data_IF_602496449200
#
_entry.id   IF_602496449200
#
_cell.length_a   1.000
_cell.length_b   1.000
_cell.length_c   1.000
_cell.angle_alpha   90.00
_cell.angle_beta   90.00
_cell.angle_gamma   90.00
#
_symmetry.space_group_name_H-M   'P 1'
#
loop_
_entity.id
_entity.type
_entity.pdbx_description
1 polymer ?
2 polymer ?
3 non-polymer ?
4 water ?
#
loop_
_entity_poly.entity_id
_entity_poly.type
_entity_poly.pdbx_seq_one_letter_code
_entity_poly.pdbx_strand_id
1 'polydeoxyribonucleotide' '(DU)(DU)(DU)(DU)(DU)(DU)(DU)(DU)' ?
#
# COMPACT_ATOMS: atom_id res chain seq x y z
N UNK B 25 -15.27 -17.03 12.83
CA UNK B 25 -14.78 -16.38 14.05
C UNK B 25 -14.24 -17.41 15.06
N UNK B 26 -12.91 -17.44 15.22
CA UNK B 26 -12.25 -18.38 16.15
C UNK B 26 -12.56 -18.08 17.61
N UNK B 27 -12.98 -19.12 18.34
CA UNK B 27 -13.28 -18.95 19.75
C UNK B 27 -11.96 -18.62 20.43
N UNK B 28 -12.03 -17.90 21.54
CA UNK B 28 -10.82 -17.53 22.28
C UNK B 28 -10.21 -18.82 22.82
N UNK B 29 -9.05 -19.22 22.26
CA UNK B 29 -8.31 -20.41 22.63
C UNK B 29 -7.89 -20.40 24.08
N UNK B 30 -7.66 -21.58 24.64
CA UNK B 30 -7.24 -21.71 26.02
C UNK B 30 -5.82 -21.17 26.14
N UNK B 31 -5.04 -21.31 25.07
CA UNK B 31 -3.67 -20.83 25.03
C UNK B 31 -3.44 -20.03 23.75
N UNK B 32 -2.32 -19.30 23.69
CA UNK B 32 -2.02 -18.49 22.51
C UNK B 32 -2.02 -19.24 21.20
N UNK B 33 -2.85 -18.75 20.27
CA UNK B 33 -2.96 -19.33 18.94
C UNK B 33 -3.10 -18.17 17.94
N UNK B 34 -2.76 -18.45 16.69
CA UNK B 34 -2.88 -17.50 15.59
C UNK B 34 -3.89 -18.16 14.67
N UNK B 35 -4.93 -17.42 14.29
CA UNK B 35 -5.96 -18.00 13.45
C UNK B 35 -6.21 -17.13 12.24
N UNK B 36 -6.75 -17.75 11.20
CA UNK B 36 -7.08 -17.05 9.97
C UNK B 36 -8.60 -16.94 9.91
N UNK B 37 -9.10 -15.76 9.55
CA UNK B 37 -10.53 -15.58 9.41
C UNK B 37 -10.79 -15.18 7.96
N UNK B 38 -11.34 -16.11 7.19
CA UNK B 38 -11.64 -15.85 5.80
C UNK B 38 -13.16 -15.71 5.72
N UNK B 39 -13.62 -14.48 5.48
CA UNK B 39 -15.04 -14.21 5.41
C UNK B 39 -15.22 -13.06 4.44
N UNK B 40 -16.32 -13.06 3.66
CA UNK B 40 -16.61 -12.02 2.67
C UNK B 40 -16.75 -10.61 3.23
N UNK B 41 -16.47 -9.61 2.41
CA UNK B 41 -16.57 -8.22 2.83
C UNK B 41 -17.99 -7.98 3.30
N UNK B 42 -18.15 -7.19 4.36
CA UNK B 42 -19.47 -6.92 4.88
C UNK B 42 -19.95 -7.90 5.93
N UNK B 43 -19.21 -8.99 6.14
CA UNK B 43 -19.60 -9.98 7.12
C UNK B 43 -19.34 -9.55 8.58
N UNK B 44 -18.65 -8.43 8.78
CA UNK B 44 -18.37 -7.94 10.13
C UNK B 44 -17.06 -8.32 10.80
N UNK B 45 -16.08 -8.74 10.00
CA UNK B 45 -14.75 -9.14 10.50
C UNK B 45 -14.05 -8.06 11.32
N UNK B 46 -14.20 -6.81 10.92
CA UNK B 46 -13.56 -5.71 11.61
C UNK B 46 -14.47 -4.92 12.53
N UNK B 47 -15.66 -5.45 12.79
CA UNK B 47 -16.64 -4.78 13.64
C UNK B 47 -17.44 -5.71 14.56
N UNK B 48 -18.18 -6.63 13.96
CA UNK B 48 -18.99 -7.58 14.70
C UNK B 48 -18.11 -8.51 15.52
N UNK B 49 -17.09 -9.05 14.87
CA UNK B 49 -16.17 -9.97 15.55
C UNK B 49 -15.51 -9.33 16.78
N UNK B 50 -14.88 -8.15 16.61
CA UNK B 50 -14.28 -7.56 17.82
C UNK B 50 -15.32 -7.17 18.88
N UNK B 51 -16.54 -6.85 18.44
CA UNK B 51 -17.64 -6.49 19.35
C UNK B 51 -18.02 -7.72 20.21
N UNK B 52 -18.11 -8.88 19.57
CA UNK B 52 -18.43 -10.13 20.26
C UNK B 52 -17.28 -10.50 21.21
N UNK B 53 -16.04 -10.26 20.77
CA UNK B 53 -14.86 -10.56 21.58
C UNK B 53 -14.82 -9.71 22.84
N UNK B 54 -15.00 -8.39 22.68
CA UNK B 54 -14.97 -7.46 23.80
C UNK B 54 -16.13 -7.66 24.77
N UNK B 55 -17.28 -8.08 24.23
CA UNK B 55 -18.47 -8.34 25.02
C UNK B 55 -18.23 -9.49 25.97
N UNK B 56 -17.20 -10.28 25.69
CA UNK B 56 -16.81 -11.42 26.52
C UNK B 56 -15.79 -10.96 27.54
N UNK B 57 -15.54 -9.66 27.58
CA UNK B 57 -14.61 -9.11 28.54
C UNK B 57 -13.17 -9.00 28.11
N UNK B 58 -12.90 -9.04 26.81
CA UNK B 58 -11.52 -8.93 26.32
C UNK B 58 -11.15 -7.55 25.75
N UNK B 59 -9.86 -7.25 25.80
CA UNK B 59 -9.32 -6.02 25.26
C UNK B 59 -8.94 -6.40 23.84
N UNK B 60 -9.63 -5.82 22.87
CA UNK B 60 -9.39 -6.14 21.46
C UNK B 60 -8.79 -4.99 20.68
N UNK B 61 -7.80 -5.33 19.85
CA UNK B 61 -7.12 -4.35 19.00
C UNK B 61 -7.39 -4.75 17.55
N UNK B 62 -7.83 -3.80 16.74
CA UNK B 62 -8.12 -4.07 15.33
C UNK B 62 -7.17 -3.22 14.49
N UNK B 63 -6.29 -3.89 13.75
CA UNK B 63 -5.32 -3.21 12.90
C UNK B 63 -5.78 -3.18 11.46
N UNK B 64 -5.78 -1.99 10.87
CA UNK B 64 -6.22 -1.81 9.49
C UNK B 64 -5.20 -0.91 8.79
N UNK B 65 -4.96 -1.14 7.48
CA UNK B 65 -4.00 -0.30 6.75
C UNK B 65 -4.44 1.15 6.48
N UNK B 66 -5.74 1.35 6.34
CA UNK B 66 -6.28 2.67 6.02
C UNK B 66 -6.57 3.59 7.20
N UNK B 67 -6.03 4.80 7.13
CA UNK B 67 -6.26 5.80 8.16
C UNK B 67 -7.76 6.17 8.12
N UNK B 68 -8.29 6.34 6.92
CA UNK B 68 -9.70 6.69 6.74
C UNK B 68 -10.60 5.60 7.31
N UNK B 69 -10.30 4.34 6.99
CA UNK B 69 -11.08 3.21 7.47
C UNK B 69 -11.04 3.12 8.99
N UNK B 70 -9.84 3.27 9.55
CA UNK B 70 -9.66 3.22 10.99
C UNK B 70 -10.56 4.26 11.65
N UNK B 71 -10.49 5.50 11.19
CA UNK B 71 -11.31 6.57 11.74
C UNK B 71 -12.79 6.25 11.59
N UNK B 72 -13.15 5.70 10.44
CA UNK B 72 -14.53 5.38 10.17
C UNK B 72 -15.18 4.41 11.12
N UNK B 73 -14.42 3.44 11.60
CA UNK B 73 -14.96 2.45 12.52
C UNK B 73 -15.68 3.05 13.72
N UNK B 74 -15.23 4.22 14.16
CA UNK B 74 -15.83 4.88 15.30
C UNK B 74 -17.34 5.04 15.22
N UNK B 75 -17.80 5.72 14.16
CA UNK B 75 -19.22 5.93 13.96
C UNK B 75 -19.96 4.64 13.65
N UNK B 76 -19.36 3.79 12.82
CA UNK B 76 -20.01 2.54 12.45
C UNK B 76 -20.26 1.65 13.66
N UNK B 77 -19.26 1.57 14.53
CA UNK B 77 -19.35 0.74 15.72
C UNK B 77 -20.39 1.28 16.72
N UNK B 78 -20.47 2.60 16.79
CA UNK B 78 -21.41 3.24 17.66
C UNK B 78 -22.81 2.93 17.14
N UNK B 79 -23.02 3.14 15.84
CA UNK B 79 -24.32 2.89 15.24
C UNK B 79 -24.72 1.42 15.22
N UNK B 80 -23.78 0.55 14.89
CA UNK B 80 -24.08 -0.87 14.79
C UNK B 80 -24.06 -1.63 16.10
N UNK B 81 -23.22 -1.22 17.03
CA UNK B 81 -23.09 -1.94 18.28
C UNK B 81 -23.15 -1.10 19.57
N UNK B 82 -23.37 0.20 19.44
CA UNK B 82 -23.43 1.04 20.62
C UNK B 82 -22.08 1.00 21.31
N UNK B 83 -21.02 1.07 20.51
CA UNK B 83 -19.65 1.04 21.02
C UNK B 83 -18.89 2.26 20.53
N UNK B 84 -18.15 2.89 21.43
CA UNK B 84 -17.32 4.05 21.09
C UNK B 84 -15.90 3.57 21.38
N UNK B 85 -15.21 3.02 20.36
CA UNK B 85 -13.84 2.53 20.57
C UNK B 85 -12.75 3.60 20.56
N UNK B 86 -11.55 3.20 20.98
CA UNK B 86 -10.41 4.10 20.95
C UNK B 86 -9.96 4.10 19.48
N UNK B 87 -9.59 5.28 18.97
CA UNK B 87 -9.15 5.41 17.59
C UNK B 87 -7.72 5.93 17.56
N UNK B 88 -6.82 5.20 16.92
CA UNK B 88 -5.43 5.61 16.85
C UNK B 88 -4.87 5.67 15.42
N UNK B 89 -4.68 6.89 14.93
CA UNK B 89 -4.11 7.10 13.61
C UNK B 89 -2.99 8.12 13.75
N UNK B 90 -2.26 8.35 12.66
CA UNK B 90 -1.17 9.32 12.71
C UNK B 90 -1.71 10.70 13.01
N UNK B 91 -2.80 11.05 12.32
CA UNK B 91 -3.42 12.36 12.51
C UNK B 91 -4.09 12.56 13.86
N UNK B 92 -4.98 11.64 14.23
CA UNK B 92 -5.73 11.77 15.48
C UNK B 92 -5.88 10.49 16.32
N UNK B 93 -5.72 10.67 17.63
CA UNK B 93 -5.90 9.59 18.60
C UNK B 93 -7.10 10.02 19.45
N UNK B 94 -8.05 9.13 19.60
CA UNK B 94 -9.25 9.39 20.39
C UNK B 94 -9.33 8.27 21.40
N UNK B 95 -9.07 8.59 22.67
CA UNK B 95 -9.13 7.59 23.72
C UNK B 95 -10.49 7.64 24.42
N UNK B 96 -11.16 6.51 24.46
CA UNK B 96 -12.48 6.42 25.04
C UNK B 96 -12.55 5.57 26.29
N UNK B 97 -11.56 4.71 26.49
CA UNK B 97 -11.58 3.84 27.65
C UNK B 97 -12.32 2.56 27.29
N UNK B 98 -12.57 2.40 25.99
CA UNK B 98 -13.25 1.22 25.47
C UNK B 98 -12.27 0.04 25.44
N UNK B 99 -12.80 -1.19 25.53
CA UNK B 99 -11.93 -2.36 25.50
C UNK B 99 -11.46 -2.59 24.04
N UNK B 100 -12.16 -1.96 23.11
CA UNK B 100 -11.82 -2.08 21.69
C UNK B 100 -11.00 -0.88 21.22
N UNK B 101 -9.95 -1.17 20.48
CA UNK B 101 -9.07 -0.13 19.96
C UNK B 101 -8.81 -0.39 18.48
N UNK B 102 -9.10 0.61 17.65
CA UNK B 102 -8.85 0.51 16.23
C UNK B 102 -7.60 1.33 15.96
N UNK B 103 -6.72 0.80 15.12
CA UNK B 103 -5.48 1.49 14.79
C UNK B 103 -4.98 1.07 13.42
N UNK B 104 -4.21 1.95 12.80
CA UNK B 104 -3.57 1.67 11.51
C UNK B 104 -2.32 0.88 11.89
N UNK B 105 -1.74 0.16 10.93
CA UNK B 105 -0.52 -0.58 11.24
C UNK B 105 0.61 0.41 11.50
N UNK B 106 0.58 1.53 10.79
CA UNK B 106 1.60 2.55 10.94
C UNK B 106 1.66 3.09 12.35
N UNK B 107 0.52 3.56 12.85
CA UNK B 107 0.43 4.11 14.20
C UNK B 107 0.82 3.03 15.25
N UNK B 108 0.38 1.78 15.02
CA UNK B 108 0.70 0.67 15.92
C UNK B 108 2.22 0.55 16.04
N UNK B 109 2.87 0.49 14.89
CA UNK B 109 4.32 0.40 14.80
C UNK B 109 5.00 1.60 15.48
N UNK B 110 4.41 2.77 15.29
CA UNK B 110 4.91 4.02 15.87
C UNK B 110 4.69 4.05 17.38
N UNK B 111 3.66 3.36 17.87
CA UNK B 111 3.40 3.35 19.32
C UNK B 111 4.25 2.31 20.05
N UNK B 112 5.13 1.64 19.30
CA UNK B 112 5.99 0.65 19.90
C UNK B 112 5.54 -0.79 19.79
N UNK B 113 4.57 -1.06 18.92
CA UNK B 113 4.10 -2.43 18.78
C UNK B 113 3.31 -2.93 19.98
N UNK B 114 3.59 -4.14 20.43
CA UNK B 114 2.87 -4.72 21.55
C UNK B 114 3.06 -3.98 22.89
N UNK B 115 4.08 -3.15 22.99
CA UNK B 115 4.35 -2.42 24.22
C UNK B 115 3.56 -1.11 24.26
N UNK B 116 2.89 -0.79 23.15
CA UNK B 116 2.11 0.42 23.06
C UNK B 116 0.75 0.32 23.73
N UNK B 117 0.38 -0.89 24.13
CA UNK B 117 -0.90 -1.12 24.80
C UNK B 117 -0.99 -2.57 25.22
N UNK B 118 -1.99 -2.92 26.02
CA UNK B 118 -2.15 -4.30 26.46
C UNK B 118 -3.45 -4.81 25.88
N UNK B 119 -3.35 -5.77 24.96
CA UNK B 119 -4.51 -6.31 24.27
C UNK B 119 -4.49 -7.82 24.36
N UNK B 120 -5.65 -8.42 24.53
CA UNK B 120 -5.75 -9.88 24.64
C UNK B 120 -5.91 -10.48 23.24
N UNK B 121 -6.64 -9.77 22.39
CA UNK B 121 -6.90 -10.21 21.03
C UNK B 121 -6.50 -9.15 20.01
N UNK B 122 -5.78 -9.57 18.97
CA UNK B 122 -5.36 -8.67 17.91
C UNK B 122 -5.91 -9.15 16.57
N UNK B 123 -6.75 -8.34 15.95
CA UNK B 123 -7.33 -8.68 14.66
C UNK B 123 -6.49 -7.92 13.64
N UNK B 124 -5.73 -8.66 12.83
CA UNK B 124 -4.91 -8.06 11.77
C UNK B 124 -5.82 -8.07 10.55
N UNK B 125 -6.58 -7.00 10.41
CA UNK B 125 -7.53 -6.83 9.34
C UNK B 125 -6.87 -6.59 7.99
N UNK B 126 -7.50 -7.09 6.91
CA UNK B 126 -6.97 -6.96 5.55
C UNK B 126 -5.54 -7.50 5.50
N UNK B 127 -5.33 -8.63 6.16
CA UNK B 127 -4.01 -9.23 6.25
C UNK B 127 -3.43 -9.67 4.91
N UNK B 128 -4.16 -9.40 3.83
CA UNK B 128 -3.72 -9.73 2.48
C UNK B 128 -2.87 -8.57 1.92
N UNK B 129 -2.89 -7.42 2.60
CA UNK B 129 -2.15 -6.23 2.16
C UNK B 129 -0.66 -6.44 2.04
N UNK B 130 -0.11 -6.09 0.89
CA UNK B 130 1.31 -6.27 0.66
C UNK B 130 2.12 -4.98 0.71
N UNK B 131 1.53 -3.93 1.26
CA UNK B 131 2.25 -2.66 1.40
C UNK B 131 3.20 -2.85 2.60
N UNK B 132 4.37 -2.21 2.54
CA UNK B 132 5.38 -2.33 3.59
C UNK B 132 4.86 -2.18 5.02
N UNK B 133 4.03 -1.16 5.23
CA UNK B 133 3.49 -0.91 6.55
C UNK B 133 2.63 -2.05 7.13
N UNK B 134 1.83 -2.69 6.29
CA UNK B 134 0.99 -3.79 6.75
C UNK B 134 1.84 -5.01 7.05
N UNK B 135 2.80 -5.29 6.18
CA UNK B 135 3.68 -6.43 6.38
C UNK B 135 4.52 -6.28 7.64
N UNK B 136 5.06 -5.09 7.88
CA UNK B 136 5.89 -4.86 9.05
C UNK B 136 5.05 -4.92 10.31
N UNK B 137 3.84 -4.37 10.22
CA UNK B 137 2.93 -4.36 11.35
C UNK B 137 2.48 -5.76 11.73
N UNK B 138 2.12 -6.57 10.73
CA UNK B 138 1.69 -7.93 10.98
C UNK B 138 2.81 -8.74 11.58
N UNK B 139 4.00 -8.65 10.98
CA UNK B 139 5.15 -9.36 11.49
C UNK B 139 5.43 -8.97 12.94
N UNK B 140 5.30 -7.69 13.25
CA UNK B 140 5.53 -7.20 14.61
C UNK B 140 4.60 -7.96 15.55
N UNK B 141 3.30 -7.93 15.25
CA UNK B 141 2.29 -8.63 16.06
C UNK B 141 2.63 -10.11 16.20
N UNK B 142 2.92 -10.78 15.08
CA UNK B 142 3.22 -12.19 15.11
C UNK B 142 4.42 -12.52 15.97
N UNK B 143 5.41 -11.64 15.96
CA UNK B 143 6.60 -11.86 16.74
C UNK B 143 6.39 -11.54 18.21
N UNK B 144 5.74 -10.42 18.48
CA UNK B 144 5.53 -9.95 19.84
C UNK B 144 4.33 -10.41 20.68
N UNK B 145 3.16 -10.58 20.05
CA UNK B 145 1.92 -10.97 20.74
C UNK B 145 1.98 -11.94 21.91
N UNK B 146 2.39 -13.19 21.65
CA UNK B 146 2.45 -14.18 22.72
C UNK B 146 3.28 -13.73 23.91
N UNK B 147 4.50 -13.28 23.66
CA UNK B 147 5.38 -12.82 24.72
C UNK B 147 4.77 -11.65 25.50
N UNK B 148 3.94 -10.86 24.82
CA UNK B 148 3.29 -9.72 25.45
C UNK B 148 2.04 -10.14 26.21
N UNK B 149 1.71 -11.43 26.17
CA UNK B 149 0.55 -11.91 26.88
C UNK B 149 -0.79 -11.86 26.17
N UNK B 150 -0.78 -11.91 24.85
CA UNK B 150 -2.03 -11.90 24.12
C UNK B 150 -2.51 -13.34 24.09
N UNK B 151 -3.80 -13.52 23.87
CA UNK B 151 -4.40 -14.85 23.80
C UNK B 151 -4.65 -15.26 22.35
N UNK B 152 -5.01 -14.29 21.53
CA UNK B 152 -5.32 -14.62 20.15
C UNK B 152 -4.91 -13.58 19.14
N UNK B 153 -4.43 -14.06 18.00
CA UNK B 153 -4.07 -13.20 16.88
C UNK B 153 -4.91 -13.74 15.73
N UNK B 154 -5.70 -12.86 15.12
CA UNK B 154 -6.56 -13.25 14.01
C UNK B 154 -6.13 -12.51 12.77
N UNK B 155 -5.83 -13.25 11.71
CA UNK B 155 -5.43 -12.68 10.42
C UNK B 155 -6.69 -12.75 9.56
N UNK B 156 -7.37 -11.62 9.41
CA UNK B 156 -8.61 -11.56 8.66
C UNK B 156 -8.52 -10.94 7.27
N UNK B 157 -9.24 -11.56 6.34
CA UNK B 157 -9.27 -11.12 4.95
C UNK B 157 -10.34 -11.87 4.15
N UNK B 158 -10.94 -11.16 3.21
CA UNK B 158 -11.94 -11.74 2.33
C UNK B 158 -11.19 -12.35 1.15
N UNK B 159 -9.93 -11.97 0.98
CA UNK B 159 -9.11 -12.46 -0.12
C UNK B 159 -7.75 -13.06 0.30
N UNK B 160 -7.76 -14.29 0.83
CA UNK B 160 -6.51 -14.93 1.24
C UNK B 160 -5.67 -15.28 0.00
N UNK B 161 -4.37 -15.59 0.19
CA UNK B 161 -3.52 -15.94 -0.95
C UNK B 161 -4.13 -17.01 -1.86
N UNK B 162 -3.90 -16.85 -3.16
CA UNK B 162 -4.42 -17.79 -4.15
C UNK B 162 -5.84 -17.47 -4.57
N UNK B 163 -6.35 -16.33 -4.13
CA UNK B 163 -7.71 -15.93 -4.47
C UNK B 163 -7.92 -15.50 -5.92
N UNK B 164 -9.18 -15.56 -6.33
CA UNK B 164 -9.59 -15.18 -7.67
C UNK B 164 -10.89 -14.40 -7.47
N UNK B 165 -11.25 -13.58 -8.46
CA UNK B 165 -12.45 -12.77 -8.41
C UNK B 165 -13.65 -13.55 -8.94
N UNK B 166 -14.42 -14.06 -7.99
CA UNK B 166 -15.61 -14.88 -8.25
C UNK B 166 -16.85 -14.01 -8.45
N UNK B 167 -17.82 -14.50 -9.24
CA UNK B 167 -19.06 -13.79 -9.51
C UNK B 167 -19.68 -13.17 -8.26
N UNK B 168 -20.21 -11.96 -8.44
CA UNK B 168 -20.85 -11.19 -7.39
C UNK B 168 -22.33 -11.14 -7.75
N UNK B 169 -23.21 -11.19 -6.75
CA UNK B 169 -24.67 -11.14 -6.96
C UNK B 169 -25.16 -9.96 -7.81
N UNK B 170 -24.83 -8.75 -7.35
CA UNK B 170 -25.25 -7.51 -8.02
C UNK B 170 -24.42 -7.04 -9.20
N UNK B 171 -23.47 -7.84 -9.69
CA UNK B 171 -22.64 -7.33 -10.77
C UNK B 171 -22.58 -8.10 -12.09
N UNK B 172 -23.16 -7.53 -13.13
CA UNK B 172 -23.11 -8.16 -14.44
C UNK B 172 -21.76 -7.78 -15.08
N UNK B 173 -21.01 -8.77 -15.53
CA UNK B 173 -19.72 -8.51 -16.14
C UNK B 173 -19.74 -8.72 -17.65
N UNK B 174 -19.18 -7.77 -18.39
CA UNK B 174 -19.14 -7.90 -19.84
C UNK B 174 -17.87 -7.35 -20.48
N UNK B 175 -17.26 -8.19 -21.31
CA UNK B 175 -16.04 -7.85 -22.03
C UNK B 175 -16.24 -6.71 -23.00
N UNK B 176 -15.25 -5.84 -23.12
CA UNK B 176 -15.32 -4.76 -24.08
C UNK B 176 -14.87 -5.40 -25.38
N UNK B 177 -15.29 -4.85 -26.51
CA UNK B 177 -14.89 -5.37 -27.81
C UNK B 177 -14.11 -4.29 -28.52
N UNK B 178 -13.92 -4.45 -29.82
CA UNK B 178 -13.21 -3.47 -30.61
C UNK B 178 -14.17 -2.39 -31.09
N UNK B 179 -15.45 -2.63 -30.89
CA UNK B 179 -16.46 -1.69 -31.32
C UNK B 179 -16.77 -0.65 -30.24
N UNK B 180 -16.56 0.61 -30.60
CA UNK B 180 -16.80 1.69 -29.67
C UNK B 180 -16.13 2.95 -30.17
N UNK B 181 -16.59 4.10 -29.68
CA UNK B 181 -16.02 5.37 -30.09
C UNK B 181 -14.68 5.69 -29.46
N UNK B 182 -14.46 5.24 -28.23
CA UNK B 182 -13.20 5.54 -27.53
C UNK B 182 -12.23 4.38 -27.40
N UNK B 183 -11.06 4.49 -28.05
CA UNK B 183 -10.07 3.42 -27.95
C UNK B 183 -9.69 3.31 -26.49
N UNK B 184 -9.65 2.08 -25.97
CA UNK B 184 -9.34 1.84 -24.56
C UNK B 184 -8.58 0.53 -24.35
N UNK B 185 -7.28 0.65 -24.17
CA UNK B 185 -6.39 -0.48 -23.94
C UNK B 185 -6.55 -1.64 -24.93
N UNK B 186 -6.50 -1.32 -26.22
CA UNK B 186 -6.62 -2.36 -27.23
C UNK B 186 -8.05 -2.58 -27.67
N UNK B 187 -9.00 -2.30 -26.78
CA UNK B 187 -10.41 -2.44 -27.08
C UNK B 187 -10.95 -1.05 -27.27
N UNK B 188 -12.25 -0.90 -27.12
CA UNK B 188 -12.88 0.40 -27.29
C UNK B 188 -14.11 0.48 -26.42
N UNK B 189 -14.48 1.70 -26.05
CA UNK B 189 -15.65 1.90 -25.22
C UNK B 189 -16.69 2.64 -26.04
N UNK B 190 -17.93 2.12 -26.03
CA UNK B 190 -19.05 2.73 -26.76
C UNK B 190 -19.56 3.88 -25.91
N UNK B 191 -19.60 5.08 -26.47
CA UNK B 191 -20.10 6.25 -25.75
C UNK B 191 -21.44 5.97 -25.09
N UNK B 192 -22.25 5.17 -25.76
CA UNK B 192 -23.58 4.81 -25.24
C UNK B 192 -23.54 4.22 -23.83
N UNK B 193 -22.52 3.42 -23.53
CA UNK B 193 -22.43 2.80 -22.22
C UNK B 193 -22.04 3.76 -21.09
N UNK B 194 -21.63 4.97 -21.45
CA UNK B 194 -21.24 5.96 -20.45
C UNK B 194 -21.99 7.30 -20.58
N UNK B 195 -22.79 7.43 -21.64
CA UNK B 195 -23.54 8.65 -21.92
C UNK B 195 -24.42 9.14 -20.76
N UNK B 196 -25.14 8.21 -20.13
CA UNK B 196 -25.97 8.58 -19.00
C UNK B 196 -25.53 7.78 -17.79
N UNK B 197 -25.75 8.29 -16.59
CA UNK B 197 -25.38 7.56 -15.38
C UNK B 197 -24.02 7.95 -14.84
N UNK B 198 -23.58 7.27 -13.79
CA UNK B 198 -22.28 7.52 -13.16
C UNK B 198 -21.40 6.29 -13.43
N UNK B 199 -20.18 6.51 -13.92
CA UNK B 199 -19.31 5.40 -14.25
C UNK B 199 -17.90 5.67 -13.77
N UNK B 200 -17.16 4.61 -13.46
CA UNK B 200 -15.78 4.73 -12.97
C UNK B 200 -14.85 3.99 -13.91
N UNK B 201 -13.92 4.72 -14.52
CA UNK B 201 -12.99 4.11 -15.45
C UNK B 201 -11.59 4.07 -14.84
N UNK B 202 -11.07 2.85 -14.65
CA UNK B 202 -9.75 2.67 -14.10
C UNK B 202 -8.67 2.61 -15.17
N UNK B 203 -7.68 3.48 -15.03
CA UNK B 203 -6.55 3.55 -15.94
C UNK B 203 -5.34 3.25 -15.06
N UNK B 204 -4.27 2.74 -15.67
CA UNK B 204 -3.09 2.39 -14.88
C UNK B 204 -2.19 3.58 -14.51
N UNK B 205 -2.23 4.63 -15.32
CA UNK B 205 -1.39 5.80 -15.09
C UNK B 205 -2.19 7.08 -15.07
N UNK B 206 -1.59 8.14 -14.51
CA UNK B 206 -2.25 9.44 -14.40
C UNK B 206 -2.35 10.11 -15.75
N UNK B 207 -1.37 9.86 -16.61
CA UNK B 207 -1.35 10.43 -17.96
C UNK B 207 -2.57 9.93 -18.71
N UNK B 208 -2.75 8.61 -18.74
CA UNK B 208 -3.89 7.99 -19.40
C UNK B 208 -5.22 8.52 -18.85
N UNK B 209 -5.28 8.79 -17.55
CA UNK B 209 -6.51 9.30 -16.94
C UNK B 209 -6.81 10.67 -17.53
N UNK B 210 -5.78 11.51 -17.60
CA UNK B 210 -5.89 12.87 -18.15
C UNK B 210 -6.31 12.81 -19.61
N UNK B 211 -5.61 12.00 -20.38
CA UNK B 211 -5.88 11.84 -21.81
C UNK B 211 -7.31 11.37 -22.07
N UNK B 212 -7.78 10.40 -21.29
CA UNK B 212 -9.13 9.90 -21.47
C UNK B 212 -10.13 10.96 -21.06
N UNK B 213 -9.96 11.52 -19.87
CA UNK B 213 -10.86 12.55 -19.40
C UNK B 213 -11.01 13.61 -20.49
N UNK B 214 -9.88 14.03 -21.04
CA UNK B 214 -9.86 15.05 -22.10
C UNK B 214 -10.67 14.58 -23.31
N UNK B 215 -10.43 13.34 -23.73
CA UNK B 215 -11.14 12.77 -24.87
C UNK B 215 -12.64 12.86 -24.63
N UNK B 216 -13.10 12.26 -23.52
CA UNK B 216 -14.51 12.24 -23.17
C UNK B 216 -15.12 13.63 -23.00
N UNK B 217 -14.42 14.48 -22.26
CA UNK B 217 -14.89 15.84 -21.99
C UNK B 217 -15.07 16.57 -23.32
N UNK B 218 -14.27 16.19 -24.32
CA UNK B 218 -14.37 16.78 -25.64
C UNK B 218 -15.62 16.26 -26.33
N UNK B 219 -15.95 14.99 -26.10
CA UNK B 219 -17.14 14.38 -26.70
C UNK B 219 -18.40 14.72 -25.91
N UNK B 220 -18.34 15.77 -25.09
CA UNK B 220 -19.49 16.18 -24.32
C UNK B 220 -19.78 15.37 -23.06
N UNK B 221 -18.91 14.43 -22.73
CA UNK B 221 -19.12 13.61 -21.53
C UNK B 221 -18.64 14.36 -20.28
N UNK B 222 -19.42 14.29 -19.20
CA UNK B 222 -19.04 14.95 -17.95
C UNK B 222 -18.00 14.10 -17.24
N UNK B 223 -16.80 14.07 -17.79
CA UNK B 223 -15.71 13.26 -17.24
C UNK B 223 -14.77 14.09 -16.40
N UNK B 224 -14.35 13.53 -15.27
CA UNK B 224 -13.44 14.22 -14.37
C UNK B 224 -12.38 13.23 -13.97
N UNK B 225 -11.14 13.69 -13.94
CA UNK B 225 -10.03 12.83 -13.55
C UNK B 225 -9.79 12.83 -12.05
N UNK B 226 -9.25 11.72 -11.57
CA UNK B 226 -8.90 11.62 -10.17
C UNK B 226 -7.75 10.67 -9.95
N UNK B 227 -6.77 11.18 -9.22
CA UNK B 227 -5.59 10.41 -8.85
C UNK B 227 -4.92 11.14 -7.70
N UNK B 228 -3.87 10.54 -7.15
CA UNK B 228 -3.15 11.13 -6.02
C UNK B 228 -2.63 12.52 -6.36
N UNK B 229 -2.96 13.47 -5.48
CA UNK B 229 -2.57 14.85 -5.66
C UNK B 229 -3.75 15.73 -6.04
N UNK B 230 -4.84 15.11 -6.51
CA UNK B 230 -6.04 15.85 -6.91
C UNK B 230 -6.99 16.07 -5.76
N UNK B 231 -8.10 16.73 -6.06
CA UNK B 231 -9.11 17.04 -5.05
C UNK B 231 -10.36 16.19 -5.26
N UNK B 232 -10.59 15.26 -4.34
CA UNK B 232 -11.74 14.38 -4.44
C UNK B 232 -13.10 15.03 -4.14
N UNK B 233 -13.08 16.18 -3.48
CA UNK B 233 -14.34 16.85 -3.15
C UNK B 233 -15.01 17.52 -4.34
N UNK B 234 -14.30 17.60 -5.46
CA UNK B 234 -14.89 18.23 -6.64
C UNK B 234 -15.75 17.23 -7.41
N UNK B 235 -15.61 15.94 -7.09
CA UNK B 235 -16.38 14.90 -7.75
C UNK B 235 -17.81 14.97 -7.24
N UNK B 236 -18.79 15.14 -8.14
CA UNK B 236 -20.18 15.22 -7.70
C UNK B 236 -20.66 13.94 -7.02
N UNK B 237 -21.43 14.10 -5.95
CA UNK B 237 -21.99 13.02 -5.17
C UNK B 237 -23.23 12.45 -5.87
N UNK B 238 -23.83 13.25 -6.73
CA UNK B 238 -25.00 12.81 -7.46
C UNK B 238 -24.97 13.38 -8.87
N UNK B 239 -25.77 12.80 -9.75
CA UNK B 239 -25.82 13.23 -11.13
C UNK B 239 -24.82 12.48 -12.01
N UNK B 240 -25.09 12.49 -13.31
CA UNK B 240 -24.25 11.83 -14.30
C UNK B 240 -22.83 12.31 -14.23
N UNK B 241 -21.89 11.38 -14.30
CA UNK B 241 -20.48 11.72 -14.30
C UNK B 241 -19.66 10.48 -14.59
N UNK B 242 -18.53 10.67 -15.23
CA UNK B 242 -17.62 9.59 -15.53
C UNK B 242 -16.30 9.99 -14.89
N UNK B 243 -15.95 9.31 -13.82
CA UNK B 243 -14.70 9.60 -13.14
C UNK B 243 -13.64 8.69 -13.77
N UNK B 244 -12.55 9.29 -14.25
CA UNK B 244 -11.45 8.54 -14.83
C UNK B 244 -10.34 8.61 -13.77
N UNK B 245 -10.05 7.48 -13.14
CA UNK B 245 -9.10 7.47 -12.04
C UNK B 245 -8.14 6.30 -11.94
N UNK B 246 -7.22 6.42 -10.98
CA UNK B 246 -6.27 5.37 -10.66
C UNK B 246 -6.82 4.75 -9.36
N UNK B 247 -6.05 3.87 -8.75
CA UNK B 247 -6.48 3.23 -7.52
C UNK B 247 -6.47 4.16 -6.29
N UNK B 248 -6.09 5.40 -6.52
CA UNK B 248 -6.05 6.39 -5.45
C UNK B 248 -7.41 6.57 -4.80
N UNK B 249 -8.46 6.63 -5.62
CA UNK B 249 -9.82 6.82 -5.10
C UNK B 249 -10.23 5.71 -4.12
N UNK B 253 -15.29 6.30 -0.73
CA UNK B 253 -16.05 7.31 -1.50
C UNK B 253 -17.45 6.80 -1.89
N UNK B 254 -18.45 7.65 -1.71
CA UNK B 254 -19.83 7.31 -2.06
C UNK B 254 -19.99 7.55 -3.56
N UNK B 255 -19.44 6.64 -4.34
CA UNK B 255 -19.51 6.76 -5.78
C UNK B 255 -20.87 6.52 -6.39
N UNK B 256 -21.60 5.55 -5.87
CA UNK B 256 -22.92 5.22 -6.39
C UNK B 256 -22.79 5.09 -7.92
N UNK B 257 -21.83 4.27 -8.32
CA UNK B 257 -21.53 4.04 -9.72
C UNK B 257 -22.40 2.97 -10.41
N UNK B 258 -22.91 3.31 -11.59
CA UNK B 258 -23.72 2.40 -12.36
C UNK B 258 -22.84 1.35 -13.01
N UNK B 259 -21.58 1.70 -13.25
CA UNK B 259 -20.65 0.73 -13.82
C UNK B 259 -19.20 1.09 -13.57
N UNK B 260 -18.35 0.09 -13.72
CA UNK B 260 -16.90 0.21 -13.58
C UNK B 260 -16.32 -0.35 -14.87
N UNK B 261 -15.40 0.38 -15.49
CA UNK B 261 -14.73 -0.09 -16.69
C UNK B 261 -13.29 -0.14 -16.21
N UNK B 262 -12.65 -1.29 -16.40
CA UNK B 262 -11.31 -1.54 -15.89
C UNK B 262 -10.32 -1.88 -16.99
N UNK B 263 -9.12 -1.30 -16.92
CA UNK B 263 -8.06 -1.58 -17.89
C UNK B 263 -7.39 -2.93 -17.57
N UNK B 264 -7.62 -3.41 -16.37
CA UNK B 264 -7.09 -4.70 -15.92
C UNK B 264 -5.57 -4.79 -15.73
N UNK B 265 -4.91 -3.64 -15.65
CA UNK B 265 -3.47 -3.60 -15.43
C UNK B 265 -3.17 -2.66 -14.28
N UNK B 266 -1.99 -2.76 -13.68
CA UNK B 266 -1.64 -1.90 -12.57
C UNK B 266 -0.14 -1.65 -12.55
N UNK B 267 0.24 -0.46 -12.12
CA UNK B 267 1.63 -0.06 -12.04
C UNK B 267 2.07 -0.41 -10.64
N UNK B 268 3.26 -0.97 -10.50
CA UNK B 268 3.75 -1.34 -9.18
C UNK B 268 5.28 -1.27 -9.06
N UNK B 269 5.76 -1.13 -7.84
CA UNK B 269 7.18 -1.05 -7.55
C UNK B 269 7.82 -2.41 -7.74
N UNK B 270 8.99 -2.41 -8.37
CA UNK B 270 9.68 -3.64 -8.62
C UNK B 270 11.18 -3.39 -8.49
N UNK B 271 11.91 -4.40 -8.03
CA UNK B 271 13.35 -4.29 -7.87
C UNK B 271 14.03 -5.05 -9.00
N UNK B 272 15.14 -4.50 -9.48
CA UNK B 272 15.90 -5.13 -10.54
C UNK B 272 17.34 -5.19 -10.04
N UNK B 273 17.81 -6.40 -9.76
CA UNK B 273 19.18 -6.60 -9.29
C UNK B 273 20.06 -6.48 -10.53
N UNK B 274 20.10 -5.25 -11.07
CA UNK B 274 20.81 -4.93 -12.29
C UNK B 274 22.33 -4.85 -12.30
N UNK B 275 22.97 -4.88 -11.14
CA UNK B 275 24.44 -4.85 -11.05
C UNK B 275 25.06 -3.72 -11.89
N UNK B 276 24.48 -2.52 -11.79
CA UNK B 276 24.96 -1.37 -12.56
C UNK B 276 24.97 -0.11 -11.70
N UNK B 277 25.69 -0.12 -10.57
CA UNK B 277 26.50 -1.20 -9.99
C UNK B 277 25.81 -2.21 -9.08
N UNK B 278 24.64 -1.87 -8.55
CA UNK B 278 23.95 -2.75 -7.60
C UNK B 278 22.52 -3.17 -7.96
N UNK B 279 21.53 -2.35 -7.56
CA UNK B 279 20.14 -2.66 -7.83
C UNK B 279 19.37 -1.44 -8.30
N UNK B 280 18.15 -1.67 -8.80
CA UNK B 280 17.28 -0.60 -9.29
C UNK B 280 15.85 -0.82 -8.81
N UNK B 281 15.26 0.22 -8.21
CA UNK B 281 13.88 0.12 -7.78
C UNK B 281 13.14 1.03 -8.73
N UNK B 282 12.26 0.44 -9.53
CA UNK B 282 11.49 1.17 -10.52
C UNK B 282 10.04 0.72 -10.44
N UNK B 283 9.31 0.79 -11.54
CA UNK B 283 7.93 0.35 -11.54
C UNK B 283 7.71 -0.52 -12.77
N UNK B 284 6.75 -1.44 -12.68
CA UNK B 284 6.42 -2.32 -13.79
C UNK B 284 4.90 -2.35 -13.92
N UNK B 285 4.41 -2.19 -15.15
CA UNK B 285 2.98 -2.25 -15.38
C UNK B 285 2.67 -3.72 -15.63
N UNK B 286 1.90 -4.31 -14.72
CA UNK B 286 1.55 -5.71 -14.77
C UNK B 286 0.05 -5.95 -14.80
N UNK B 287 -0.35 -7.17 -15.20
CA UNK B 287 -1.76 -7.52 -15.25
C UNK B 287 -2.16 -7.44 -13.79
N UNK B 288 -3.40 -7.04 -13.53
CA UNK B 288 -3.86 -6.93 -12.15
C UNK B 288 -3.98 -8.31 -11.53
N UNK B 289 -3.98 -8.37 -10.21
CA UNK B 289 -4.14 -9.66 -9.53
C UNK B 289 -5.58 -9.67 -9.02
N UNK B 290 -5.97 -10.71 -8.29
CA UNK B 290 -7.34 -10.82 -7.76
C UNK B 290 -7.78 -9.70 -6.83
N UNK B 291 -6.85 -9.19 -6.01
CA UNK B 291 -7.18 -8.11 -5.08
C UNK B 291 -7.57 -6.87 -5.87
N UNK B 292 -6.78 -6.55 -6.88
CA UNK B 292 -7.01 -5.39 -7.73
C UNK B 292 -8.36 -5.47 -8.43
N UNK B 293 -8.63 -6.61 -9.08
CA UNK B 293 -9.87 -6.82 -9.82
C UNK B 293 -11.08 -6.79 -8.91
N UNK B 294 -11.00 -7.49 -7.79
CA UNK B 294 -12.11 -7.53 -6.83
C UNK B 294 -12.41 -6.13 -6.27
N UNK B 295 -11.37 -5.39 -5.92
CA UNK B 295 -11.55 -4.05 -5.37
C UNK B 295 -12.00 -3.05 -6.43
N UNK B 296 -11.49 -3.17 -7.64
CA UNK B 296 -11.90 -2.28 -8.71
C UNK B 296 -13.35 -2.57 -9.07
N UNK B 297 -13.67 -3.84 -9.34
CA UNK B 297 -15.03 -4.24 -9.67
C UNK B 297 -15.98 -3.87 -8.52
N UNK B 298 -15.45 -3.99 -7.29
CA UNK B 298 -16.22 -3.69 -6.10
C UNK B 298 -16.72 -2.28 -5.92
N UNK B 299 -16.32 -1.36 -6.80
CA UNK B 299 -16.77 0.02 -6.69
C UNK B 299 -18.23 0.15 -7.16
N UNK B 300 -18.74 -0.87 -7.84
CA UNK B 300 -20.12 -0.88 -8.33
C UNK B 300 -20.90 -2.03 -7.68
N UNK B 301 -22.21 -2.09 -7.91
CA UNK B 301 -23.03 -3.15 -7.33
C UNK B 301 -23.17 -3.06 -5.83
N UNK B 302 -23.11 -1.84 -5.29
CA UNK B 302 -23.20 -1.62 -3.85
C UNK B 302 -24.61 -1.27 -3.42
N UNK B 303 -25.41 -2.29 -3.16
CA UNK B 303 -26.77 -2.06 -2.73
C UNK B 303 -27.70 -1.88 -3.91
N UNK B 304 -27.21 -2.16 -5.10
CA UNK B 304 -28.00 -2.04 -6.31
C UNK B 304 -27.19 -2.68 -7.41
N UNK B 305 -27.84 -3.07 -8.51
CA UNK B 305 -27.11 -3.69 -9.61
C UNK B 305 -26.07 -2.77 -10.23
N UNK B 306 -25.02 -3.36 -10.77
CA UNK B 306 -23.96 -2.61 -11.41
C UNK B 306 -23.41 -3.44 -12.54
N UNK B 307 -22.63 -2.80 -13.41
CA UNK B 307 -22.02 -3.48 -14.53
C UNK B 307 -20.52 -3.27 -14.45
N UNK B 308 -19.79 -4.30 -14.85
CA UNK B 308 -18.32 -4.26 -14.85
C UNK B 308 -17.88 -4.61 -16.25
N UNK B 309 -17.13 -3.71 -16.88
CA UNK B 309 -16.62 -3.97 -18.22
C UNK B 309 -15.12 -4.07 -18.08
N UNK B 310 -14.55 -5.03 -18.81
CA UNK B 310 -13.12 -5.28 -18.74
C UNK B 310 -12.52 -5.44 -20.11
N UNK B 311 -11.22 -5.18 -20.20
CA UNK B 311 -10.47 -5.32 -21.44
C UNK B 311 -9.95 -6.77 -21.52
N UNK B 312 -9.54 -7.30 -20.38
CA UNK B 312 -8.99 -8.64 -20.31
C UNK B 312 -9.70 -9.50 -19.27
N UNK B 313 -9.89 -10.78 -19.61
CA UNK B 313 -10.56 -11.78 -18.76
C UNK B 313 -9.68 -12.43 -17.67
N UNK B 314 -8.37 -12.34 -17.83
CA UNK B 314 -7.50 -12.95 -16.86
C UNK B 314 -7.10 -12.03 -15.73
N UNK B 315 -6.52 -12.63 -14.70
CA UNK B 315 -6.04 -11.90 -13.54
C UNK B 315 -5.04 -12.82 -12.84
N UNK B 316 -4.09 -12.26 -12.12
CA UNK B 316 -3.13 -13.08 -11.42
C UNK B 316 -3.72 -13.42 -10.06
N UNK B 317 -3.59 -14.68 -9.64
CA UNK B 317 -4.13 -15.04 -8.32
C UNK B 317 -3.44 -14.15 -7.27
N UNK B 318 -4.17 -13.76 -6.24
CA UNK B 318 -3.61 -12.90 -5.21
C UNK B 318 -2.58 -13.67 -4.39
N UNK B 319 -1.74 -12.95 -3.65
CA UNK B 319 -0.81 -13.64 -2.79
C UNK B 319 0.68 -13.48 -2.93
N UNK B 320 1.13 -12.81 -3.99
CA UNK B 320 2.57 -12.62 -4.17
C UNK B 320 2.92 -11.15 -4.10
N UNK B 321 4.09 -10.86 -3.55
CA UNK B 321 4.56 -9.47 -3.51
C UNK B 321 6.05 -9.44 -3.82
N UNK B 322 6.47 -8.33 -4.41
CA UNK B 322 7.84 -8.08 -4.83
C UNK B 322 8.86 -7.85 -3.69
N UNK B 323 10.11 -8.22 -3.96
CA UNK B 323 11.21 -8.05 -3.01
C UNK B 323 11.41 -6.56 -2.67
N UNK B 324 10.99 -5.66 -3.57
CA UNK B 324 11.14 -4.25 -3.30
C UNK B 324 10.31 -3.89 -2.07
N UNK B 325 9.30 -4.70 -1.76
CA UNK B 325 8.48 -4.44 -0.59
C UNK B 325 9.34 -4.69 0.64
N UNK B 326 10.21 -5.70 0.58
CA UNK B 326 11.12 -6.02 1.69
C UNK B 326 12.08 -4.85 1.88
N UNK B 327 12.64 -4.37 0.76
CA UNK B 327 13.54 -3.23 0.81
C UNK B 327 12.78 -2.09 1.48
N UNK B 328 11.52 -1.93 1.10
CA UNK B 328 10.66 -0.89 1.62
C UNK B 328 10.37 -1.05 3.11
N UNK B 329 10.35 -2.29 3.57
CA UNK B 329 10.12 -2.57 4.99
C UNK B 329 11.34 -2.11 5.81
N UNK B 330 12.53 -2.46 5.34
CA UNK B 330 13.77 -2.06 6.01
C UNK B 330 13.93 -0.53 5.99
N UNK B 331 13.57 0.06 4.86
CA UNK B 331 13.65 1.50 4.70
C UNK B 331 12.73 2.17 5.72
N UNK B 332 11.54 1.61 5.93
CA UNK B 332 10.56 2.12 6.88
C UNK B 332 11.01 1.99 8.33
N UNK B 333 11.63 0.87 8.66
CA UNK B 333 12.13 0.67 10.01
C UNK B 333 13.13 1.75 10.36
N UNK B 334 14.05 1.97 9.42
CA UNK B 334 15.10 2.97 9.55
C UNK B 334 14.61 4.41 9.53
N UNK B 335 13.68 4.71 8.62
CA UNK B 335 13.16 6.06 8.49
C UNK B 335 12.11 6.45 9.51
N UNK B 336 11.15 5.55 9.75
CA UNK B 336 10.06 5.86 10.68
C UNK B 336 9.93 5.14 12.00
N UNK B 337 10.40 3.89 12.10
CA UNK B 337 10.18 3.15 13.34
C UNK B 337 11.33 2.90 14.26
N UNK B 338 12.42 3.64 14.08
CA UNK B 338 13.58 3.48 14.94
C UNK B 338 14.02 2.04 15.02
N UNK B 339 13.84 1.31 13.93
CA UNK B 339 14.21 -0.09 13.89
C UNK B 339 15.51 -0.37 13.16
N UNK B 340 16.32 -1.20 13.80
CA UNK B 340 17.59 -1.66 13.29
C UNK B 340 17.27 -2.72 12.23
N UNK B 341 18.10 -2.88 11.20
CA UNK B 341 17.81 -3.90 10.18
C UNK B 341 17.62 -5.26 10.84
N UNK B 342 18.41 -5.54 11.87
CA UNK B 342 18.32 -6.80 12.60
C UNK B 342 16.93 -6.93 13.27
N UNK B 343 16.41 -5.83 13.78
CA UNK B 343 15.09 -5.81 14.43
C UNK B 343 14.00 -6.04 13.37
N UNK B 344 14.10 -5.34 12.24
CA UNK B 344 13.14 -5.47 11.16
C UNK B 344 13.12 -6.94 10.68
N UNK B 345 14.30 -7.57 10.64
CA UNK B 345 14.41 -8.95 10.22
C UNK B 345 13.61 -9.89 11.12
N UNK B 346 13.63 -9.62 12.42
CA UNK B 346 12.90 -10.43 13.39
C UNK B 346 11.41 -10.44 13.08
N UNK B 347 10.88 -9.26 12.77
CA UNK B 347 9.47 -9.10 12.44
C UNK B 347 9.12 -9.68 11.06
N UNK B 348 9.97 -9.42 10.07
CA UNK B 348 9.72 -9.93 8.73
C UNK B 348 9.87 -11.46 8.72
N UNK B 349 10.74 -11.98 9.57
CA UNK B 349 10.95 -13.42 9.66
C UNK B 349 9.66 -14.08 10.20
N UNK B 350 9.11 -13.52 11.26
CA UNK B 350 7.88 -14.03 11.87
C UNK B 350 6.76 -14.05 10.85
N UNK B 351 6.65 -12.98 10.07
CA UNK B 351 5.64 -12.87 9.01
C UNK B 351 5.81 -14.04 8.04
N UNK B 352 7.06 -14.29 7.65
CA UNK B 352 7.37 -15.36 6.71
C UNK B 352 7.21 -16.74 7.34
N UNK B 353 7.38 -16.83 8.65
CA UNK B 353 7.24 -18.11 9.32
C UNK B 353 5.81 -18.54 9.53
N UNK B 354 4.85 -17.63 9.33
CA UNK B 354 3.46 -18.02 9.53
C UNK B 354 2.73 -18.31 8.22
N UNK B 355 2.25 -19.57 8.08
CA UNK B 355 1.52 -20.02 6.90
C UNK B 355 0.22 -19.27 6.66
N UNK B 356 -0.16 -19.18 5.40
CA UNK B 356 -1.42 -18.53 5.05
C UNK B 356 -1.35 -17.06 4.70
N UNK B 357 -0.16 -16.48 4.76
CA UNK B 357 0.03 -15.07 4.44
C UNK B 357 0.65 -14.89 3.05
N UNK B 358 0.60 -13.68 2.49
CA UNK B 358 1.18 -13.44 1.17
C UNK B 358 2.67 -13.79 1.19
N UNK B 359 3.21 -14.25 0.06
CA UNK B 359 4.61 -14.63 0.01
C UNK B 359 5.51 -13.83 -0.93
N UNK B 360 6.78 -13.75 -0.54
CA UNK B 360 7.82 -13.05 -1.28
C UNK B 360 9.07 -13.92 -1.19
N UNK B 361 10.06 -13.62 -2.02
CA UNK B 361 11.30 -14.38 -2.01
C UNK B 361 12.04 -14.07 -0.72
N UNK B 362 12.62 -15.10 -0.12
CA UNK B 362 13.35 -14.92 1.13
C UNK B 362 14.62 -14.11 0.91
N UNK B 363 14.50 -12.78 0.95
CA UNK B 363 15.65 -11.89 0.77
C UNK B 363 15.91 -11.06 2.01
N UNK B 364 15.57 -11.63 3.17
CA UNK B 364 15.76 -10.91 4.42
C UNK B 364 17.23 -10.63 4.74
N UNK B 365 18.07 -11.65 4.59
CA UNK B 365 19.49 -11.51 4.85
C UNK B 365 20.10 -10.48 3.90
N UNK B 366 19.70 -10.53 2.64
CA UNK B 366 20.21 -9.60 1.65
C UNK B 366 19.89 -8.16 2.00
N UNK B 367 18.60 -7.85 2.16
CA UNK B 367 18.20 -6.47 2.47
C UNK B 367 18.73 -5.97 3.79
N UNK B 368 18.85 -6.88 4.75
CA UNK B 368 19.39 -6.53 6.05
C UNK B 368 20.87 -6.18 5.85
N UNK B 369 21.54 -6.95 4.99
CA UNK B 369 22.95 -6.69 4.70
C UNK B 369 23.10 -5.28 4.16
N UNK B 370 22.34 -4.99 3.10
CA UNK B 370 22.35 -3.68 2.45
C UNK B 370 22.16 -2.52 3.44
N UNK B 371 21.04 -2.51 4.15
CA UNK B 371 20.75 -1.43 5.10
C UNK B 371 21.71 -1.33 6.28
N UNK B 372 22.29 -2.47 6.68
CA UNK B 372 23.23 -2.46 7.78
C UNK B 372 24.47 -1.61 7.44
N UNK B 373 24.80 -1.54 6.15
CA UNK B 373 25.95 -0.75 5.74
C UNK B 373 25.66 0.72 5.50
N UNK B 374 24.39 1.10 5.48
CA UNK B 374 24.02 2.48 5.23
C UNK B 374 24.02 3.24 6.54
N UNK B 375 25.16 3.23 7.21
CA UNK B 375 25.29 3.90 8.49
C UNK B 375 25.66 5.38 8.34
N UNK B 376 25.42 6.14 9.40
CA UNK B 376 25.73 7.57 9.44
C UNK B 376 25.04 8.39 8.34
N UNK B 377 23.71 8.40 8.36
CA UNK B 377 22.95 9.16 7.37
C UNK B 377 22.89 10.60 7.85
N UNK B 378 22.62 11.53 6.95
CA UNK B 378 22.51 12.93 7.37
C UNK B 378 21.09 13.04 7.86
N UNK B 379 20.93 13.39 9.14
CA UNK B 379 19.60 13.52 9.73
C UNK B 379 18.71 14.58 9.08
N UNK B 380 19.31 15.67 8.60
CA UNK B 380 18.52 16.72 7.96
C UNK B 380 17.93 16.30 6.64
N UNK B 381 18.70 15.57 5.84
CA UNK B 381 18.21 15.10 4.54
C UNK B 381 17.07 14.12 4.76
N UNK B 382 17.25 13.23 5.72
CA UNK B 382 16.24 12.22 6.07
C UNK B 382 14.90 12.87 6.40
N UNK B 383 14.95 13.90 7.25
CA UNK B 383 13.75 14.62 7.65
C UNK B 383 13.10 15.30 6.43
N UNK B 384 13.92 15.69 5.46
CA UNK B 384 13.38 16.33 4.27
C UNK B 384 12.72 15.30 3.38
N UNK B 385 13.41 14.20 3.13
CA UNK B 385 12.89 13.16 2.26
C UNK B 385 11.59 12.54 2.72
N UNK B 386 11.49 12.24 4.02
CA UNK B 386 10.26 11.65 4.51
C UNK B 386 9.11 12.66 4.60
N UNK B 387 9.46 13.94 4.51
CA UNK B 387 8.49 15.03 4.53
C UNK B 387 7.99 15.27 3.10
N UNK B 388 8.85 14.96 2.13
CA UNK B 388 8.53 15.12 0.72
C UNK B 388 7.64 13.99 0.20
N UNK B 389 7.41 12.98 1.02
CA UNK B 389 6.60 11.86 0.61
C UNK B 389 7.39 10.89 -0.28
N UNK B 390 8.71 11.05 -0.28
CA UNK B 390 9.59 10.20 -1.08
C UNK B 390 9.32 8.73 -0.74
N UNK B 391 9.12 7.91 -1.76
CA UNK B 391 8.83 6.46 -1.62
C UNK B 391 9.80 5.64 -0.76
N UNK B 392 11.10 5.89 -0.91
CA UNK B 392 12.10 5.18 -0.11
C UNK B 392 12.94 6.28 0.51
N UNK B 393 12.37 7.00 1.49
CA UNK B 393 13.06 8.09 2.19
C UNK B 393 14.47 7.81 2.71
N UNK B 394 14.70 6.61 3.23
CA UNK B 394 16.02 6.31 3.73
C UNK B 394 17.04 6.14 2.59
N UNK B 395 16.65 5.48 1.51
CA UNK B 395 17.59 5.31 0.39
C UNK B 395 17.90 6.64 -0.28
N UNK B 396 16.86 7.45 -0.53
CA UNK B 396 17.02 8.75 -1.17
C UNK B 396 17.92 9.65 -0.33
N UNK B 397 17.54 9.84 0.94
CA UNK B 397 18.31 10.68 1.86
C UNK B 397 19.75 10.19 2.02
N UNK B 398 19.95 8.89 1.99
CA UNK B 398 21.30 8.35 2.13
C UNK B 398 22.16 8.67 0.90
N UNK B 399 21.61 8.47 -0.30
CA UNK B 399 22.33 8.80 -1.52
C UNK B 399 22.66 10.28 -1.49
N UNK B 400 21.72 11.09 -1.00
CA UNK B 400 21.92 12.53 -0.91
C UNK B 400 23.06 12.84 0.07
N UNK B 401 23.12 12.08 1.15
CA UNK B 401 24.16 12.25 2.17
C UNK B 401 25.56 12.01 1.57
N UNK B 402 25.71 10.87 0.90
CA UNK B 402 26.96 10.50 0.26
C UNK B 402 27.41 11.57 -0.75
N UNK B 403 26.46 12.12 -1.49
CA UNK B 403 26.76 13.16 -2.47
C UNK B 403 27.23 14.43 -1.75
N UNK B 404 26.47 14.85 -0.76
CA UNK B 404 26.82 16.05 -0.01
C UNK B 404 28.23 15.92 0.55
N UNK B 405 28.48 14.84 1.28
CA UNK B 405 29.79 14.61 1.90
C UNK B 405 30.94 14.55 0.91
N UNK B 406 30.65 14.17 -0.33
CA UNK B 406 31.66 14.10 -1.38
C UNK B 406 31.63 15.39 -2.21
N UNK B 407 30.69 16.28 -1.89
CA UNK B 407 30.52 17.52 -2.63
C UNK B 407 30.34 17.19 -4.11
N UNK B 408 29.68 16.06 -4.35
CA UNK B 408 29.37 15.55 -5.68
C UNK B 408 27.88 15.81 -5.94
N UNK B 409 27.48 15.93 -7.21
CA UNK B 409 26.07 16.17 -7.51
C UNK B 409 25.24 14.90 -7.48
N UNK B 410 23.91 15.02 -7.32
CA UNK B 410 23.04 13.85 -7.28
C UNK B 410 23.03 13.15 -8.64
N UNK B 411 22.44 11.94 -8.72
CA UNK B 411 22.37 11.16 -9.95
C UNK B 411 21.77 11.97 -11.11
N UNK B 412 20.84 12.84 -10.76
CA UNK B 412 20.20 13.72 -11.73
C UNK B 412 19.67 14.90 -10.94
N UNK B 413 18.99 15.83 -11.61
CA UNK B 413 18.43 16.99 -10.95
C UNK B 413 16.92 16.95 -11.03
N UNK B 414 16.37 15.74 -10.97
CA UNK B 414 14.94 15.55 -11.00
C UNK B 414 14.47 15.86 -9.58
N UNK B 415 13.18 16.15 -9.41
CA UNK B 415 12.60 16.49 -8.11
C UNK B 415 13.05 15.66 -6.91
N UNK B 416 13.38 14.40 -7.16
CA UNK B 416 13.83 13.49 -6.12
C UNK B 416 15.04 14.04 -5.40
N UNK B 417 15.78 14.94 -6.05
CA UNK B 417 16.99 15.52 -5.47
C UNK B 417 16.93 17.01 -5.16
N UNK B 418 15.76 17.46 -4.69
CA UNK B 418 15.54 18.85 -4.32
C UNK B 418 16.40 19.28 -3.13
N UNK B 419 16.66 18.32 -2.23
CA UNK B 419 17.46 18.56 -1.02
C UNK B 419 18.86 19.11 -1.31
N UNK B 420 19.42 18.69 -2.44
CA UNK B 420 20.78 19.10 -2.83
C UNK B 420 20.83 20.32 -3.71
N UNK B 421 19.69 20.98 -3.90
CA UNK B 421 19.64 22.16 -4.75
C UNK B 421 20.40 23.35 -4.17
N UNK B 422 20.12 23.69 -2.92
CA UNK B 422 20.77 24.81 -2.28
C UNK B 422 22.29 24.75 -2.38
N UNK B 423 22.84 23.53 -2.35
CA UNK B 423 24.29 23.31 -2.42
C UNK B 423 24.82 23.22 -3.85
N UNK B 424 23.92 23.03 -4.81
CA UNK B 424 24.24 22.85 -6.22
C UNK B 424 25.54 23.48 -6.78
N UNK B 425 25.77 24.78 -6.54
CA UNK B 425 26.98 25.44 -7.04
C UNK B 425 28.28 24.81 -6.57
N UNK B 426 28.24 24.19 -5.40
CA UNK B 426 29.44 23.57 -4.82
C UNK B 426 29.64 22.10 -5.20
N UNK B 427 28.57 21.46 -5.70
CA UNK B 427 28.63 20.06 -6.06
C UNK B 427 29.36 19.91 -7.39
N UNK B 428 30.45 19.15 -7.36
CA UNK B 428 31.28 18.94 -8.54
C UNK B 428 31.74 17.49 -8.66
N UNK B 429 31.91 17.05 -9.90
CA UNK B 429 32.39 15.71 -10.14
C UNK B 429 31.35 14.66 -10.46
N UNK B 430 31.76 13.39 -10.48
CA UNK B 430 30.87 12.27 -10.76
C UNK B 430 30.07 11.89 -9.51
N UNK B 431 28.89 11.34 -9.73
CA UNK B 431 28.02 10.92 -8.67
C UNK B 431 28.43 9.56 -8.11
N UNK B 432 28.69 9.48 -6.79
CA UNK B 432 29.05 8.17 -6.22
C UNK B 432 27.70 7.40 -6.10
N UNK B 433 27.34 6.73 -7.20
CA UNK B 433 26.08 6.00 -7.30
C UNK B 433 26.01 4.77 -6.41
N UNK B 434 25.01 4.78 -5.52
CA UNK B 434 24.84 3.68 -4.59
C UNK B 434 23.94 2.61 -5.18
N UNK B 435 22.90 3.06 -5.86
CA UNK B 435 21.90 2.19 -6.48
C UNK B 435 21.09 3.12 -7.37
N UNK B 436 20.12 2.59 -8.10
CA UNK B 436 19.29 3.45 -8.96
C UNK B 436 17.85 3.55 -8.48
N UNK B 437 17.39 4.79 -8.34
CA UNK B 437 16.03 5.07 -7.90
C UNK B 437 15.37 5.94 -8.95
N UNK B 438 16.12 6.22 -10.01
CA UNK B 438 15.63 7.05 -11.09
C UNK B 438 16.69 7.11 -12.16
N UNK B 439 16.60 8.11 -13.02
CA UNK B 439 17.55 8.26 -14.13
C UNK B 439 18.88 8.81 -13.64
N UNK B 440 19.97 8.24 -14.14
CA UNK B 440 21.31 8.70 -13.78
C UNK B 440 21.87 9.45 -14.99
N UNK B 441 21.80 10.77 -14.92
CA UNK B 441 22.29 11.60 -16.01
C UNK B 441 23.74 12.05 -15.86
N UNK B 442 24.13 12.40 -14.63
CA UNK B 442 25.49 12.84 -14.37
C UNK B 442 26.48 11.70 -14.54
N UNK B 443 27.77 12.03 -14.59
CA UNK B 443 28.81 11.03 -14.70
C UNK B 443 28.75 10.29 -13.38
N UNK B 444 29.17 9.04 -13.37
CA UNK B 444 29.14 8.21 -12.17
C UNK B 444 30.52 7.69 -11.80
N UNK B 445 30.74 7.50 -10.50
CA UNK B 445 31.97 6.88 -9.99
C UNK B 445 31.45 5.69 -9.18
N UNK B 446 32.18 4.59 -9.17
CA UNK B 446 31.81 3.39 -8.41
C UNK B 446 32.86 3.11 -7.34
N UNK B 447 33.62 4.13 -6.98
CA UNK B 447 34.67 3.97 -5.99
C UNK B 447 34.26 4.27 -4.55
N UNK B 448 33.05 4.74 -4.33
CA UNK B 448 32.65 5.06 -2.96
C UNK B 448 32.59 3.77 -2.13
N UNK B 449 33.07 3.81 -0.87
CA UNK B 449 33.07 2.66 0.04
C UNK B 449 31.70 1.98 0.16
N UNK B 450 30.64 2.77 0.25
CA UNK B 450 29.27 2.26 0.35
C UNK B 450 28.88 1.48 -0.90
N UNK B 451 29.25 2.00 -2.07
CA UNK B 451 28.96 1.35 -3.34
C UNK B 451 29.63 -0.04 -3.35
N UNK B 452 30.91 -0.07 -2.98
CA UNK B 452 31.67 -1.30 -2.94
C UNK B 452 31.05 -2.26 -1.93
N UNK B 453 30.58 -1.72 -0.80
CA UNK B 453 29.92 -2.51 0.25
C UNK B 453 28.67 -3.20 -0.30
N UNK B 454 27.74 -2.40 -0.84
CA UNK B 454 26.49 -2.93 -1.38
C UNK B 454 26.77 -3.95 -2.48
N UNK B 455 27.86 -3.75 -3.22
CA UNK B 455 28.24 -4.68 -4.28
C UNK B 455 28.61 -6.04 -3.71
N UNK B 456 29.22 -6.07 -2.53
CA UNK B 456 29.57 -7.35 -1.92
C UNK B 456 28.30 -8.08 -1.49
N UNK B 457 27.23 -7.31 -1.26
CA UNK B 457 25.94 -7.87 -0.86
C UNK B 457 25.30 -8.57 -2.04
N UNK B 458 25.70 -8.17 -3.24
CA UNK B 458 25.16 -8.78 -4.45
C UNK B 458 25.85 -10.13 -4.70
N UNK B 459 27.13 -10.22 -4.34
CA UNK B 459 27.92 -11.44 -4.56
C UNK B 459 27.59 -12.64 -3.67
X LIG C 1 -16.07 -7.10 6.99
X LIG C 1 -14.98 -6.79 7.97
X LIG C 1 -17.27 -6.34 7.42
X LIG C 1 -15.62 -6.66 5.63
X LIG C 1 -16.36 -8.55 7.08
#
# INVERSE_FOLDING_TARGET
MVDFIPVENLETTMRSPVFTDNSSPPAVPQSFQVAHLHAPTGSGKSTKVPAAYAAQGYKVLVLNPSVAATLGFGAYMSKAHGVDPNIRTGVRTITTGSPITYSTYGKFLADGGCSGGAYDIIICDECHSTDATSILGIGTVLDQAETAGARLVVLATATPPGSVTVPHPNIEEVALSTTGEIPFYGKAIPLEVIKGGRHLIFCHSKKKCDELAAKLVALGINAVAYYRGLDVSVIPTSGDVVVVATDALMTGFTGDFDSVIDCNTCVTQTVDFSLDPTFTIETTTLPQDAVSRTQRRGRTGRGKPGIYRFVAPGERPSGMFDSSVLCECYDAGCAWYELTPAETTVRLRAYMNTPGLPVCQDHLEFWEGVFTGLTHIDAHFLSQTKQSGENFPYLVAYQATVCARAQAPPPSWDQMWKCLIRLKPTLHGPTPLLYRLGAVQNEVTLTHPITKYIMTCMSADLEVVTGSGSHHHHHH
SO4 S O1 O2 O3 O4
#
